data_IF_053628846860
#
_entry.id   IF_053628846860
#
_cell.length_a   1.000
_cell.length_b   1.000
_cell.length_c   1.000
_cell.angle_alpha   90.00
_cell.angle_beta   90.00
_cell.angle_gamma   90.00
#
_symmetry.space_group_name_H-M   'P 1'
#
loop_
_entity.id
_entity.type
_entity.pdbx_description
1 polymer ?
#
# COMPACT_ATOMS: atom_id res chain seq x y z
N UNK A 1 7.18 -30.78 -42.00
CA UNK A 1 7.68 -29.27 -41.40
C UNK A 1 6.43 -28.64 -40.77
N UNK A 2 5.33 -28.97 -40.20
CA UNK A 2 4.24 -28.51 -39.30
C UNK A 2 4.40 -28.42 -38.05
N UNK A 3 4.88 -29.23 -37.07
CA UNK A 3 5.26 -29.94 -35.87
C UNK A 3 6.27 -28.84 -35.15
N UNK A 4 7.46 -28.08 -35.36
CA UNK A 4 8.10 -27.49 -35.08
C UNK A 4 7.83 -25.77 -34.55
N UNK A 5 6.34 -25.05 -35.35
CA UNK A 5 6.03 -23.80 -35.31
C UNK A 5 5.43 -23.71 -34.17
N UNK A 6 4.54 -24.83 -34.18
CA UNK A 6 3.35 -24.81 -32.98
C UNK A 6 3.81 -24.74 -31.20
N UNK A 7 5.30 -25.57 -31.82
CA UNK A 7 6.27 -25.75 -29.84
C UNK A 7 6.22 -24.04 -29.91
N UNK A 8 6.91 -23.66 -30.82
CA UNK A 8 7.49 -21.74 -30.12
C UNK A 8 6.33 -21.14 -29.87
N UNK A 9 4.83 -21.06 -30.53
CA UNK A 9 3.82 -20.44 -30.29
C UNK A 9 3.58 -20.75 -28.79
N UNK A 10 3.48 -21.81 -28.15
CA UNK A 10 3.12 -22.47 -26.68
C UNK A 10 4.23 -21.90 -25.32
N UNK A 11 5.38 -21.66 -25.74
CA UNK A 11 6.42 -21.08 -25.47
C UNK A 11 6.46 -19.57 -25.00
N UNK A 12 5.89 -19.18 -26.09
CA UNK A 12 5.94 -17.57 -26.34
C UNK A 12 4.62 -16.83 -25.29
N UNK A 13 3.58 -18.27 -25.36
CA UNK A 13 2.23 -17.70 -24.95
C UNK A 13 1.76 -17.78 -23.21
N UNK A 14 3.07 -18.42 -22.69
CA UNK A 14 3.04 -18.48 -20.84
C UNK A 14 3.74 -17.54 -20.09
N UNK A 15 4.18 -16.36 -21.21
CA UNK A 15 5.66 -15.71 -20.61
C UNK A 15 4.26 -14.01 -19.95
N UNK A 16 2.74 -14.30 -20.96
CA UNK A 16 2.30 -12.76 -20.09
C UNK A 16 1.19 -13.29 -19.16
N UNK A 17 1.40 -13.83 -18.41
CA UNK A 17 0.28 -13.44 -17.10
C UNK A 17 1.23 -14.23 -15.68
N UNK A 18 1.86 -13.28 -15.60
CA UNK A 18 2.41 -12.83 -14.21
C UNK A 18 2.39 -11.23 -14.55
N UNK A 19 0.84 -10.72 -14.57
CA UNK A 19 0.30 -9.35 -14.40
C UNK A 19 -0.33 -9.35 -13.07
N UNK A 20 0.15 -8.57 -11.88
CA UNK A 20 -0.62 -8.13 -11.03
C UNK A 20 -1.52 -9.24 -10.24
N UNK A 21 -0.45 -10.05 -9.60
CA UNK A 21 -0.91 -11.04 -8.41
C UNK A 21 -0.97 -9.87 -7.39
N UNK A 22 -1.72 -8.71 -7.08
CA UNK A 22 -1.87 -7.52 -6.23
C UNK A 22 -1.38 -8.34 -5.02
N UNK A 23 0.14 -8.30 -4.68
CA UNK A 23 -0.06 -8.44 -3.13
C UNK A 23 -0.31 -7.28 -2.24
N UNK A 24 -1.36 -6.68 -2.28
CA UNK A 24 -1.36 -5.19 -1.52
C UNK A 24 -2.77 -5.50 -1.04
N UNK A 25 -3.43 -4.63 0.32
CA UNK A 25 -4.85 -5.08 0.45
C UNK A 25 -5.57 -4.43 -0.24
N UNK A 26 -6.86 -5.13 -0.43
CA UNK A 26 -7.43 -5.09 -0.82
C UNK A 26 -8.94 -3.97 -0.50
N UNK A 27 -8.94 -3.87 0.79
CA UNK A 27 -9.92 -3.32 1.50
C UNK A 27 -8.84 -3.08 3.12
N UNK A 28 -10.43 -2.53 3.40
CA UNK A 28 -9.39 -2.01 5.30
C UNK A 28 -9.29 -3.16 6.35
N UNK A 29 -9.77 -4.14 6.29
CA UNK A 29 -9.42 -5.21 7.16
C UNK A 29 -8.56 -5.71 6.55
N UNK A 30 -7.88 -6.08 5.83
CA UNK A 30 -6.67 -6.67 4.84
C UNK A 30 -5.78 -5.51 5.27
N UNK A 31 -5.71 -4.38 4.98
CA UNK A 31 -4.66 -3.25 4.88
C UNK A 31 -4.35 -3.12 6.91
N UNK A 32 -5.40 -3.04 7.53
CA UNK A 32 -5.27 -3.29 9.22
C UNK A 32 -4.60 -4.54 9.96
N UNK A 33 -4.99 -5.39 9.18
CA UNK A 33 -4.09 -7.03 9.51
C UNK A 33 -3.17 -7.44 8.69
N UNK A 34 -2.72 -7.12 7.97
CA UNK A 34 -1.26 -7.00 7.18
C UNK A 34 -0.29 -5.73 8.31
N UNK A 35 -0.71 -5.18 7.99
CA UNK A 35 0.01 -3.94 8.53
C UNK A 35 0.32 -3.35 9.81
N UNK A 36 -1.13 -2.93 10.59
CA UNK A 36 -1.30 -1.90 11.75
C UNK A 36 -1.55 -3.04 12.72
N UNK A 37 -1.55 -3.90 12.90
CA UNK A 37 -1.07 -4.77 13.97
C UNK A 37 0.26 -5.69 13.67
N UNK A 38 1.02 -5.08 13.09
CA UNK A 38 2.18 -5.50 13.06
C UNK A 38 2.99 -4.26 13.04
N UNK A 39 2.84 -3.01 13.06
CA UNK A 39 3.67 -1.69 13.41
C UNK A 39 4.25 -2.04 15.10
N UNK A 40 5.66 -1.76 15.22
CA UNK A 40 6.85 -1.89 16.37
C UNK A 40 5.83 -0.73 17.37
N UNK A 41 5.68 0.45 16.79
CA UNK A 41 5.49 1.38 17.88
C UNK A 41 3.79 1.76 17.49
N UNK A 42 3.19 2.60 18.67
CA UNK A 42 1.56 2.63 18.84
C UNK A 42 0.98 3.61 18.03
N UNK A 43 1.76 4.94 17.85
CA UNK A 43 1.57 5.55 17.27
C UNK A 43 1.56 5.48 15.86
N UNK A 44 2.28 4.54 15.08
CA UNK A 44 2.59 4.01 13.94
C UNK A 44 1.18 3.06 13.82
N UNK A 45 0.95 2.12 14.75
CA UNK A 45 -0.13 1.42 14.49
C UNK A 45 -1.33 2.29 14.48
N UNK A 46 -1.29 3.52 14.60
CA UNK A 46 -2.40 4.27 15.18
C UNK A 46 -2.50 4.84 13.49
N UNK A 47 -1.23 5.49 12.98
CA UNK A 47 -1.68 5.93 11.89
C UNK A 47 -1.56 5.21 10.43
N UNK A 48 -1.31 3.90 10.88
CA UNK A 48 -1.40 2.86 9.73
C UNK A 48 -2.97 2.71 9.79
N UNK A 49 -3.64 2.35 11.22
CA UNK A 49 -4.74 2.30 10.61
C UNK A 49 -5.58 3.55 9.99
N UNK A 50 -5.72 4.86 10.34
CA UNK A 50 -6.14 6.35 9.73
C UNK A 50 -5.60 6.02 8.13
N UNK A 51 -4.50 5.44 7.71
CA UNK A 51 -4.21 5.70 6.24
C UNK A 51 -4.98 4.53 5.28
N UNK A 52 -5.44 3.08 6.48
CA UNK A 52 -6.06 2.18 5.93
C UNK A 52 -7.39 2.81 5.96
N UNK A 53 -8.27 3.46 6.81
CA UNK A 53 -9.18 3.87 6.73
C UNK A 53 -9.35 5.34 5.55
N UNK A 54 -8.38 5.68 5.26
CA UNK A 54 -8.33 6.95 4.70
C UNK A 54 -8.27 6.59 2.71
N UNK A 55 -8.07 5.48 2.75
CA UNK A 55 -7.76 4.32 1.68
C UNK A 55 -8.48 3.67 0.96
N UNK A 56 -9.32 2.88 1.73
CA UNK A 56 -10.58 2.08 1.73
C UNK A 56 -11.40 1.84 2.06
N UNK A 57 -11.75 2.86 3.59
CA UNK A 57 -13.15 2.46 4.23
C UNK A 57 -13.72 3.84 4.06
N UNK A 58 -13.24 4.96 4.11
CA UNK A 58 -13.87 6.41 4.17
C UNK A 58 -12.88 7.45 3.83
N UNK A 59 -12.63 7.32 2.31
CA UNK A 59 -11.75 8.84 1.53
C UNK A 59 -12.26 10.21 1.55
N UNK A 60 -13.45 10.12 1.91
CA UNK A 60 -14.19 11.59 1.75
C UNK A 60 -14.39 11.96 3.48
N UNK A 61 -13.62 11.49 4.16
CA UNK A 61 -13.97 11.79 5.58
C UNK A 61 -12.68 12.85 6.04
N UNK A 62 -13.15 13.97 7.21
CA UNK A 62 -13.14 15.01 7.27
C UNK A 62 -10.60 14.92 7.45
N UNK A 63 -10.83 13.93 8.36
CA UNK A 63 -9.50 13.60 8.80
C UNK A 63 -8.61 12.95 7.31
N UNK A 64 -9.52 12.50 6.30
CA UNK A 64 -8.89 12.54 5.11
C UNK A 64 -8.19 13.33 4.45
N UNK A 65 -8.93 14.27 4.38
CA UNK A 65 -8.93 15.63 3.12
C UNK A 65 -6.95 15.85 3.05
N UNK A 66 -6.84 15.41 4.48
CA UNK A 66 -5.17 16.25 4.15
C UNK A 66 -4.28 15.14 3.73
N UNK A 67 -5.15 14.52 3.22
CA UNK A 67 -3.79 13.30 2.64
C UNK A 67 -4.25 13.02 1.31
N UNK A 68 -3.55 12.88 0.25
CA UNK A 68 -3.66 12.17 -0.95
C UNK A 68 -3.31 10.87 -1.04
N UNK A 69 -3.81 10.29 -2.18
CA UNK A 69 -4.10 9.02 -2.36
C UNK A 69 -2.19 8.52 -2.58
N UNK A 70 -1.41 9.46 -3.14
CA UNK A 70 -0.08 8.94 -2.50
C UNK A 70 0.65 8.77 -1.27
N UNK A 71 0.60 10.17 -0.91
CA UNK A 71 0.92 10.57 0.87
C UNK A 71 0.31 8.89 1.26
N UNK A 72 -1.16 8.90 1.22
CA UNK A 72 -1.46 7.33 2.20
C UNK A 72 -0.55 5.64 1.67
N UNK A 73 -0.26 5.81 0.46
CA UNK A 73 0.96 4.63 0.30
C UNK A 73 1.62 4.52 0.57
N UNK A 74 2.87 5.90 0.89
CA UNK A 74 3.59 6.00 1.27
C UNK A 74 3.92 5.65 2.66
N UNK A 75 2.47 6.34 3.52
CA UNK A 75 2.50 5.88 4.83
C UNK A 75 2.88 4.55 5.06
N UNK A 76 1.62 3.72 4.42
CA UNK A 76 1.33 1.86 4.83
C UNK A 76 2.89 1.49 4.34
N UNK A 77 3.68 2.27 3.21
CA UNK A 77 4.81 1.27 3.10
C UNK A 77 6.15 1.42 4.16
N UNK A 78 5.81 2.59 4.96
CA UNK A 78 7.13 3.13 6.05
C UNK A 78 6.66 3.18 7.30
N UNK A 79 5.23 2.71 7.80
CA UNK A 79 5.04 3.14 8.85
C UNK A 79 5.18 1.56 9.68
N UNK A 80 5.28 0.81 9.11
CA UNK A 80 5.49 -0.81 9.56
C UNK A 80 6.85 -1.60 10.76
N UNK A 81 7.77 -0.41 9.89
CA UNK A 81 9.12 -1.16 10.80
C UNK A 81 9.37 -0.23 11.66
N UNK A 82 8.50 1.12 12.25
CA UNK A 82 9.02 1.82 12.71
C UNK A 82 8.60 1.64 14.23
N UNK A 83 9.90 1.86 15.20
CA UNK A 83 9.25 1.03 16.49
C UNK A 83 9.33 2.35 17.87
N UNK A 84 9.66 4.09 17.07
CA UNK A 84 9.48 4.90 18.01
C UNK A 84 7.93 5.84 17.37
N UNK A 85 7.21 6.19 18.69
CA UNK A 85 6.25 7.20 18.28
C UNK A 85 6.58 8.57 17.24
N UNK A 86 8.13 9.74 17.75
CA UNK A 86 8.38 10.50 17.40
C UNK A 86 8.50 9.98 15.95
N UNK A 87 8.94 8.97 15.34
CA UNK A 87 9.62 8.86 14.14
C UNK A 87 8.66 8.40 13.09
N UNK A 88 6.97 8.20 13.72
CA UNK A 88 6.35 7.88 13.00
C UNK A 88 5.55 9.06 12.69
N UNK A 89 5.38 9.56 13.31
CA UNK A 89 4.94 11.37 13.56
C UNK A 89 5.56 12.23 12.13
N UNK A 90 7.16 11.57 12.04
CA UNK A 90 8.29 12.21 11.21
C UNK A 90 8.13 11.15 9.62
N UNK A 91 7.11 10.37 9.76
CA UNK A 91 6.88 9.13 8.10
C UNK A 91 5.34 10.25 7.65
N UNK A 92 4.72 10.15 8.83
CA UNK A 92 3.49 11.10 8.19
C UNK A 92 3.54 12.32 7.85
N UNK A 93 4.77 13.17 8.33
CA UNK A 93 4.35 14.57 7.61
C UNK A 93 5.58 14.67 6.56
N UNK A 94 6.73 13.73 6.90
CA UNK A 94 7.51 13.43 5.35
C UNK A 94 6.78 13.00 3.97
N UNK A 95 5.66 11.98 4.03
CA UNK A 95 5.14 11.06 3.53
C UNK A 95 3.81 12.45 2.77
N UNK A 96 3.23 13.45 3.36
CA UNK A 96 2.51 14.01 3.29
C UNK A 96 2.80 15.55 2.88
N UNK A 97 3.91 16.27 2.85
CA UNK A 97 4.62 17.24 2.43
C UNK A 97 5.39 16.31 0.82
N UNK A 98 5.60 15.38 1.00
CA UNK A 98 6.12 14.65 -0.49
C UNK A 98 4.70 14.43 -1.39
N UNK A 99 3.91 14.77 -0.65
CA UNK A 99 2.87 13.94 -1.76
C UNK A 99 1.53 14.94 -1.28
N UNK A 100 1.68 16.47 -1.04
CA UNK A 100 0.19 17.33 -1.09
C UNK A 100 -1.14 16.84 -2.07
N UNK A 101 -2.02 17.35 -0.91
CA UNK A 101 -3.27 17.48 -1.72
C UNK A 101 -3.18 18.23 -2.98
N UNK A 102 -3.69 17.83 -3.86
CA UNK A 102 -3.92 18.39 -5.42
C UNK A 102 -5.46 18.63 -5.28
#
# INVERSE_FOLDING_TARGET
MGRFILALIVVLGTATMASAQGFGPKNYAECVMLYAKKAASRDGGMLMRRACKCRFQEPGAPECKQYSQMALNCMVSNLMPVEHDEEAWGVERACRNKHPVQ
#
